data_IF_284180724303
#
_entry.id   IF_284180724303
#
_cell.length_a   1.000
_cell.length_b   1.000
_cell.length_c   1.000
_cell.angle_alpha   90.00
_cell.angle_beta   90.00
_cell.angle_gamma   90.00
#
_symmetry.space_group_name_H-M   'P 1'
#
loop_
_entity.id
_entity.type
_entity.pdbx_description
1 polymer ?
#
# COMPACT_ATOMS: atom_id res chain seq x y z
N UNK A 1 -7.46 -7.68 -6.93
CA UNK A 1 -8.94 -7.92 -6.13
C UNK A 1 -9.94 -7.99 -7.09
N UNK A 2 -10.56 -8.98 -6.91
CA UNK A 2 -11.79 -9.35 -7.58
C UNK A 2 -12.61 -8.52 -7.52
N UNK A 3 -13.00 -8.76 -8.68
CA UNK A 3 -14.26 -7.40 -9.62
C UNK A 3 -13.36 -5.83 -9.23
N UNK A 4 -12.38 -5.80 -9.37
CA UNK A 4 -11.85 -3.76 -9.34
C UNK A 4 -12.54 -3.46 -8.54
N UNK A 5 -12.93 -3.55 -7.25
CA UNK A 5 -14.29 -2.94 -6.22
C UNK A 5 -13.14 -2.36 -5.06
N UNK A 6 -11.88 -2.28 -5.36
CA UNK A 6 -11.09 -1.70 -3.93
C UNK A 6 -11.17 -0.65 -4.21
N UNK A 7 -11.22 0.17 -2.84
CA UNK A 7 -11.33 1.44 -2.89
C UNK A 7 -9.87 1.97 -3.36
N UNK A 8 -8.79 1.53 -3.60
CA UNK A 8 -7.08 1.64 -3.60
C UNK A 8 -6.88 1.44 -5.08
N UNK A 9 -7.26 -0.11 -5.28
CA UNK A 9 -7.12 -0.39 -6.75
C UNK A 9 -7.97 -0.98 -7.74
N UNK A 10 -8.98 -0.84 -7.36
CA UNK A 10 -10.01 -1.41 -7.96
C UNK A 10 -10.80 -0.03 -9.24
N UNK A 11 -10.66 -0.67 -10.44
CA UNK A 11 -10.83 0.34 -11.57
C UNK A 11 -12.25 0.37 -11.70
N UNK A 12 -13.15 -0.29 -10.81
CA UNK A 12 -14.52 -0.43 -11.04
C UNK A 12 -15.32 0.47 -9.64
N UNK A 13 -14.19 0.88 -9.16
CA UNK A 13 -14.90 1.63 -7.64
C UNK A 13 -14.51 3.54 -7.75
N UNK A 14 -16.48 3.63 -8.45
CA UNK A 14 -15.77 5.25 -9.03
C UNK A 14 -15.13 6.44 -7.80
N UNK A 15 -15.09 5.91 -6.29
CA UNK A 15 -14.46 7.17 -5.76
C UNK A 15 -13.32 6.24 -4.92
N UNK A 16 -12.47 5.10 -5.94
CA UNK A 16 -11.57 5.09 -5.61
C UNK A 16 -10.17 5.52 -6.10
N UNK A 17 -8.71 5.03 -6.08
CA UNK A 17 -7.75 5.33 -5.94
C UNK A 17 -7.26 4.93 -7.44
N UNK A 18 -7.48 4.02 -7.67
CA UNK A 18 -7.58 3.44 -8.96
C UNK A 18 -6.02 3.41 -9.50
N UNK A 19 -4.99 2.98 -7.95
CA UNK A 19 -3.62 3.07 -8.15
C UNK A 19 -3.20 1.56 -8.84
N UNK A 20 -2.29 1.45 -9.74
CA UNK A 20 -1.73 0.39 -10.61
C UNK A 20 -0.84 -0.34 -10.00
N UNK A 21 -0.50 -0.81 -9.33
CA UNK A 21 0.99 -1.63 -9.00
C UNK A 21 2.07 -2.69 -9.82
N UNK A 22 2.42 -2.54 -9.78
CA UNK A 22 3.70 -3.30 -10.55
C UNK A 22 4.09 -4.51 -9.34
N UNK A 23 4.32 -6.08 -10.09
CA UNK A 23 4.88 -7.03 -8.59
C UNK A 23 5.96 -7.00 -9.14
N UNK A 24 7.00 -6.78 -8.43
CA UNK A 24 8.63 -7.63 -8.90
C UNK A 24 8.37 -9.10 -7.71
N UNK A 25 8.19 -10.00 -8.68
CA UNK A 25 7.75 -11.46 -7.83
C UNK A 25 9.08 -12.19 -7.40
N UNK A 26 10.22 -11.67 -7.75
CA UNK A 26 11.86 -11.91 -7.42
C UNK A 26 11.84 -11.33 -6.24
N UNK A 27 11.42 -10.45 -5.88
CA UNK A 27 12.06 -9.62 -4.73
C UNK A 27 10.93 -9.05 -3.58
N UNK A 28 9.63 -9.94 -3.68
CA UNK A 28 8.41 -9.68 -3.01
C UNK A 28 8.21 -7.96 -2.89
N UNK A 29 7.99 -7.60 -4.01
CA UNK A 29 7.44 -6.03 -3.76
C UNK A 29 6.86 -6.00 -4.89
N UNK A 30 6.11 -4.14 -4.53
CA UNK A 30 5.38 -3.67 -5.44
C UNK A 30 5.51 -2.17 -5.03
N UNK A 31 5.64 -1.64 -6.69
CA UNK A 31 5.64 -0.07 -6.74
C UNK A 31 4.66 0.51 -7.42
N UNK A 32 4.60 1.68 -7.13
CA UNK A 32 3.28 2.24 -8.04
C UNK A 32 3.62 4.04 -7.79
N UNK A 33 3.37 4.44 -8.66
CA UNK A 33 3.82 5.77 -9.12
C UNK A 33 2.33 6.91 -9.41
N UNK A 34 2.17 7.85 -8.33
CA UNK A 34 0.79 7.93 -8.61
C UNK A 34 0.74 9.85 -8.20
N UNK A 35 -0.42 10.60 -8.45
CA UNK A 35 -1.01 11.71 -8.21
C UNK A 35 -2.19 11.78 -7.40
N UNK A 36 -2.18 12.64 -6.74
CA UNK A 36 -3.67 12.16 -5.49
C UNK A 36 -3.80 13.46 -5.70
N UNK A 37 -5.57 13.80 -6.00
CA UNK A 37 -6.12 14.94 -6.60
C UNK A 37 -6.94 15.66 -5.26
N UNK A 38 -7.58 16.59 -5.81
CA UNK A 38 -7.96 17.80 -4.51
C UNK A 38 -9.26 16.50 -3.72
N UNK A 39 -9.89 16.11 -4.18
CA UNK A 39 -11.00 15.27 -3.44
C UNK A 39 -10.61 14.44 -2.08
N UNK A 40 -9.19 14.32 -2.47
CA UNK A 40 -8.77 13.43 -0.96
C UNK A 40 -7.97 14.35 -0.45
N UNK A 41 -7.54 15.54 -0.03
CA UNK A 41 -7.45 16.36 1.00
C UNK A 41 -7.82 16.17 2.28
N UNK A 42 -7.20 16.29 3.58
CA UNK A 42 -7.50 16.86 4.63
C UNK A 42 -7.49 18.47 4.82
N UNK A 43 -6.26 18.73 4.97
CA UNK A 43 -6.06 20.17 5.13
C UNK A 43 -5.66 20.73 3.58
N UNK A 44 -6.53 21.99 3.56
CA UNK A 44 -6.14 22.03 2.11
C UNK A 44 -4.36 22.37 1.52
N UNK A 45 -4.78 21.53 0.31
CA UNK A 45 -3.73 21.36 -0.39
C UNK A 45 -2.46 20.51 -0.12
N UNK A 46 -3.12 19.39 1.21
CA UNK A 46 -2.87 18.44 1.46
C UNK A 46 -3.83 17.44 1.48
N UNK A 47 -2.70 16.14 0.68
CA UNK A 47 -3.46 14.89 0.88
C UNK A 47 -3.54 14.35 2.34
N UNK A 48 -4.87 13.92 2.91
CA UNK A 48 -5.27 13.56 4.03
C UNK A 48 -4.67 12.20 4.67
N UNK A 49 -4.08 12.39 5.53
CA UNK A 49 -3.45 11.08 6.41
C UNK A 49 -3.86 9.80 6.00
N UNK A 50 -5.04 9.60 6.17
CA UNK A 50 -6.00 8.41 6.11
C UNK A 50 -5.91 8.19 4.80
N UNK A 51 -6.10 8.82 3.83
CA UNK A 51 -5.81 8.35 2.16
C UNK A 51 -4.05 7.74 2.01
N UNK A 52 -3.34 8.48 2.58
CA UNK A 52 -2.35 7.97 2.39
C UNK A 52 -1.54 6.80 3.67
N UNK A 53 -2.42 6.37 4.31
CA UNK A 53 -2.45 5.28 5.18
C UNK A 53 -3.23 4.44 4.01
N UNK A 54 -4.13 4.64 3.48
CA UNK A 54 -5.12 3.71 2.64
C UNK A 54 -3.63 3.64 1.89
N UNK A 55 -3.07 4.27 0.74
CA UNK A 55 -2.57 3.94 0.03
C UNK A 55 -1.17 2.69 0.19
N UNK A 56 -0.47 3.06 1.17
CA UNK A 56 0.21 2.87 1.91
C UNK A 56 -0.16 0.97 2.09
N UNK A 57 -1.72 0.84 3.01
CA UNK A 57 -1.77 -0.37 3.13
C UNK A 57 -1.91 -1.03 2.04
N UNK A 58 -2.91 -0.68 0.87
CA UNK A 58 -2.79 -1.51 -0.27
C UNK A 58 -1.41 -1.84 -1.22
N UNK A 59 -0.46 -1.65 -1.35
CA UNK A 59 1.00 -1.56 -1.63
C UNK A 59 1.15 -2.63 -0.98
N UNK A 60 1.39 -2.90 0.50
CA UNK A 60 2.06 -3.74 1.20
C UNK A 60 1.24 -5.30 1.20
N UNK A 61 -0.16 -4.79 0.61
CA UNK A 61 -1.13 -6.03 0.00
C UNK A 61 -0.61 -6.65 -1.05
N UNK A 62 -0.41 -5.63 -1.38
CA UNK A 62 0.57 -6.14 -2.75
C UNK A 62 1.36 -6.83 -3.07
N UNK A 63 2.30 -6.47 -2.20
CA UNK A 63 3.46 -6.75 -1.98
C UNK A 63 3.42 -8.31 -1.67
N UNK A 64 1.96 -8.56 -0.57
CA UNK A 64 2.58 -9.82 -0.15
C UNK A 64 1.69 -11.13 -1.67
N UNK A 65 0.84 -10.17 -2.79
CA UNK A 65 0.22 -10.96 -3.96
C UNK A 65 1.55 -11.39 -4.67
N UNK A 66 2.54 -10.31 -4.49
CA UNK A 66 3.75 -10.94 -5.05
C UNK A 66 4.29 -12.25 -4.85
N UNK A 67 3.96 -12.66 -3.58
CA UNK A 67 4.02 -14.45 -3.27
C UNK A 67 2.99 -15.08 -3.51
N UNK A 68 1.65 -14.64 -4.17
CA UNK A 68 0.88 -15.12 -4.49
C UNK A 68 -0.23 -15.83 -3.12
N UNK A 69 0.11 -14.58 -2.23
CA UNK A 69 -0.70 -14.98 -0.94
C UNK A 69 -1.83 -13.98 -1.29
N UNK A 70 -2.93 -14.20 -0.43
CA UNK A 70 -4.09 -13.51 0.11
C UNK A 70 -4.14 -13.34 1.42
N UNK A 71 -3.74 -11.64 1.91
CA UNK A 71 -3.26 -11.45 3.24
C UNK A 71 -4.52 -10.69 3.53
N UNK A 72 -4.77 -10.21 5.09
CA UNK A 72 -5.44 -8.94 5.62
C UNK A 72 -4.96 -8.38 6.46
N UNK A 73 -4.71 -7.11 6.67
CA UNK A 73 -4.07 -6.28 7.59
C UNK A 73 -4.22 -6.27 8.83
N UNK A 74 -3.43 -6.83 9.70
CA UNK A 74 -3.63 -7.10 11.54
C UNK A 74 -3.31 -5.93 11.77
N UNK A 75 -2.49 -5.20 11.51
CA UNK A 75 -2.03 -4.07 12.08
C UNK A 75 -1.16 -3.38 10.67
N UNK A 76 -1.28 -1.40 11.52
CA UNK A 76 -0.48 -0.96 10.25
C UNK A 76 0.15 0.42 11.12
N UNK A 77 0.81 0.94 11.04
CA UNK A 77 1.78 1.69 11.96
C UNK A 77 2.40 2.59 10.34
N UNK A 78 1.73 4.00 10.87
CA UNK A 78 2.29 5.02 9.47
C UNK A 78 3.15 6.37 10.26
N UNK A 79 4.28 6.20 9.83
CA UNK A 79 5.20 7.25 10.20
C UNK A 79 4.99 8.24 9.25
N UNK A 80 4.52 9.61 9.79
CA UNK A 80 4.50 10.72 8.65
C UNK A 80 5.34 11.50 9.27
N UNK A 81 6.23 12.31 7.75
CA UNK A 81 7.48 12.95 7.92
C UNK A 81 7.04 14.36 7.45
N UNK A 82 6.67 13.82 6.70
CA UNK A 82 6.36 15.64 5.38
C UNK A 82 5.12 15.51 4.95
N UNK A 83 4.67 16.26 5.30
CA UNK A 83 2.79 16.53 4.67
C UNK A 83 3.27 16.14 2.87
N UNK A 84 2.12 15.52 2.16
CA UNK A 84 2.15 15.45 0.55
C UNK A 84 1.25 16.26 0.59
N UNK A 85 1.42 17.54 -0.56
CA UNK A 85 0.96 18.24 -1.32
C UNK A 85 -0.16 17.20 -2.24
N UNK A 86 -1.29 18.12 -2.36
CA UNK A 86 -1.91 17.27 -3.31
C UNK A 86 -1.19 17.78 -4.75
N UNK A 87 -1.86 17.09 -6.14
CA UNK A 87 -1.29 17.32 -7.64
C UNK A 87 -0.14 16.74 -7.76
N UNK A 88 0.67 16.07 -6.33
CA UNK A 88 2.20 16.13 -6.77
C UNK A 88 2.79 14.36 -6.44
N UNK A 89 3.09 14.41 -7.52
CA UNK A 89 3.80 12.94 -8.24
C UNK A 89 4.62 12.00 -6.73
N UNK A 90 4.19 11.05 -6.60
CA UNK A 90 5.15 10.49 -5.52
C UNK A 90 5.07 8.65 -5.99
N UNK A 91 6.21 8.54 -5.23
CA UNK A 91 6.76 6.96 -6.06
C UNK A 91 6.40 6.16 -4.26
N UNK A 92 5.53 5.08 -5.00
CA UNK A 92 5.13 3.86 -3.28
C UNK A 92 6.16 2.76 -3.69
N UNK A 93 6.78 2.31 -2.66
CA UNK A 93 7.61 1.06 -2.98
C UNK A 93 7.13 0.44 -1.86
N UNK A 94 6.44 -0.89 -1.75
CA UNK A 94 6.37 -1.83 -0.46
C UNK A 94 7.15 -3.13 -1.13
N UNK A 95 7.64 -3.82 0.32
CA UNK A 95 8.60 -4.86 0.19
C UNK A 95 8.02 -5.68 1.57
N UNK A 96 8.13 -7.15 1.16
CA UNK A 96 7.66 -8.51 2.68
C UNK A 96 8.93 -8.44 3.12
N UNK A 97 8.93 -7.64 4.53
CA UNK A 97 10.35 -8.33 4.78
C UNK A 97 10.75 -9.72 6.19
N UNK A 98 9.56 -10.15 6.25
CA UNK A 98 9.73 -11.38 7.30
C UNK A 98 8.23 -11.95 6.85
N UNK A 99 8.80 -13.42 6.91
CA UNK A 99 7.28 -14.52 7.51
C UNK A 99 7.98 -15.47 8.45
N UNK A 100 6.34 -14.97 9.37
CA UNK A 100 6.75 -16.14 9.94
C UNK A 100 5.59 -17.08 10.21
N UNK A 101 6.13 -18.57 10.00
CA UNK A 101 5.03 -19.71 9.38
C UNK A 101 5.19 -20.43 10.49
N UNK A 102 4.15 -20.91 11.63
CA UNK A 102 4.64 -21.54 12.75
C UNK A 102 2.80 -22.40 12.72
N UNK A 103 3.08 -23.92 12.66
CA UNK A 103 1.04 -24.68 12.91
C UNK A 103 0.53 -23.86 11.66
N UNK A 104 -0.61 -23.41 12.35
CA UNK A 104 -2.06 -23.05 11.84
C UNK A 104 -1.44 -21.39 11.29
N UNK A 105 -0.17 -20.64 12.17
CA UNK A 105 -0.02 -19.30 11.92
C UNK A 105 0.96 -18.78 11.00
N UNK A 106 0.17 -18.17 10.05
CA UNK A 106 1.42 -17.68 9.20
C UNK A 106 1.21 -16.03 9.04
N UNK A 107 2.20 -15.23 8.88
CA UNK A 107 2.05 -13.58 9.49
C UNK A 107 3.20 -13.14 8.81
N UNK A 108 2.99 -12.26 7.62
CA UNK A 108 3.66 -11.88 6.88
C UNK A 108 4.07 -10.43 7.60
N UNK A 109 5.52 -9.75 7.76
CA UNK A 109 5.34 -8.64 8.34
C UNK A 109 5.89 -7.88 6.82
N UNK A 110 5.41 -6.35 6.54
CA UNK A 110 5.12 -5.63 5.38
C UNK A 110 6.19 -4.22 5.84
N UNK A 111 6.81 -3.32 5.00
CA UNK A 111 6.84 -2.01 5.03
C UNK A 111 6.53 -1.33 3.75
N UNK A 112 6.56 -0.42 3.57
CA UNK A 112 6.24 0.90 2.56
C UNK A 112 6.76 1.77 2.77
N UNK A 113 7.14 2.82 1.91
CA UNK A 113 7.97 3.99 1.80
C UNK A 113 6.69 4.76 0.67
N UNK A 114 6.67 6.43 0.94
CA UNK A 114 6.35 6.72 0.15
C UNK A 114 7.12 7.87 -0.08
N UNK A 115 7.99 8.41 -1.50
CA UNK A 115 8.57 9.33 -1.66
C UNK A 115 8.17 10.39 -2.53
N UNK A 116 8.63 11.30 -2.08
CA UNK A 116 8.32 12.90 -3.05
C UNK A 116 9.71 13.34 -3.10
N UNK A 117 9.78 13.84 -4.96
CA UNK A 117 11.37 14.28 -5.09
C UNK A 117 12.59 13.30 -4.87
N UNK A 118 12.24 12.06 -4.84
CA UNK A 118 13.34 11.56 -4.09
C UNK A 118 13.77 10.98 -2.69
N UNK A 119 12.80 11.83 -1.78
CA UNK A 119 12.73 11.54 -0.53
C UNK A 119 11.60 10.99 0.52
N UNK A 120 12.21 10.56 1.08
CA UNK A 120 11.20 9.41 2.03
C UNK A 120 9.97 10.41 2.78
N UNK A 121 9.14 10.55 2.63
CA UNK A 121 7.79 11.51 3.02
C UNK A 121 7.02 11.05 4.15
N UNK A 122 6.94 9.53 3.77
CA UNK A 122 6.17 9.03 4.58
C UNK A 122 7.17 7.09 4.78
N UNK A 123 6.79 6.51 6.31
CA UNK A 123 7.00 5.54 6.36
C UNK A 123 5.87 4.33 6.69
N UNK A 124 5.63 3.26 6.53
CA UNK A 124 4.74 2.52 6.97
C UNK A 124 5.40 1.21 7.41
N UNK A 125 4.58 -0.19 8.11
CA UNK A 125 4.83 -1.12 8.44
C UNK A 125 3.70 -1.68 8.41
N UNK A 126 3.49 -2.81 8.44
CA UNK A 126 2.26 -4.02 8.67
C UNK A 126 2.69 -5.67 9.10
N UNK A 127 1.37 -5.86 9.79
CA UNK A 127 1.62 -6.87 10.03
C UNK A 127 0.51 -7.69 9.13
N UNK A 128 0.46 -8.71 8.43
CA UNK A 128 -0.37 -9.12 7.53
C UNK A 128 -1.07 -11.00 7.97
N UNK A 129 -1.75 -11.34 8.18
CA UNK A 129 -2.26 -12.77 8.55
C UNK A 129 -2.79 -13.10 6.71
N UNK A 130 -1.98 -14.11 6.70
CA UNK A 130 -2.23 -14.91 5.75
C UNK A 130 -3.35 -15.23 5.24
N UNK A 131 -4.67 -15.80 4.27
CA UNK A 131 -5.74 -16.46 3.96
C UNK A 131 -5.30 -17.12 3.02
N UNK A 132 -4.77 -17.46 2.44
CA UNK A 132 -4.61 -18.55 1.35
C UNK A 132 -3.97 -17.99 0.64
N UNK A 133 -3.67 -19.01 -1.13
CA UNK A 133 -3.19 -18.48 -2.00
C UNK A 133 -4.37 -17.16 -3.22
N UNK A 134 -4.04 -16.96 -3.54
CA UNK A 134 -4.10 -16.03 -4.86
C UNK A 134 -4.85 -16.89 -5.33
N UNK A 135 -5.76 -16.91 -6.60
CA UNK A 135 -6.39 -17.78 -7.46
C UNK A 135 -6.17 -17.34 -8.47
#
# INVERSE_FOLDING_TARGET
MEKGICFVCGSHNNVGLKLNFELDRENHQARCTTVTSEEYQGWDGIVHGGIIASILDGSMVFACKSMDLKCFTAELTVRYKKPVPINKQVEIVAKVRDQIKWRSYNVIYTEAIMKMDGRIAVKAKAKMFVKGKLK
#
